data_IF_277829296950
#
_entry.id   IF_277829296950
#
_cell.length_a   1.000
_cell.length_b   1.000
_cell.length_c   1.000
_cell.angle_alpha   90.00
_cell.angle_beta   90.00
_cell.angle_gamma   90.00
#
_symmetry.space_group_name_H-M   'P 1'
#
loop_
_entity.id
_entity.type
_entity.pdbx_description
1 polymer ?
#
# COMPACT_ATOMS: atom_id res chain seq x y z
N UNK A 1 -6.84 -19.32 3.97
CA UNK A 1 -7.21 -19.30 2.00
C UNK A 1 -7.79 -17.90 2.29
N UNK A 2 -7.68 -16.61 1.77
CA UNK A 2 -8.56 -15.45 1.75
C UNK A 2 -9.64 -15.55 1.55
N UNK A 3 -11.24 -15.43 2.19
CA UNK A 3 -12.67 -15.34 1.46
C UNK A 3 -12.50 -14.14 -0.04
N UNK A 4 -13.21 -14.59 -0.68
CA UNK A 4 -14.01 -13.72 -1.64
C UNK A 4 -14.49 -12.19 -1.79
N UNK A 5 -14.37 -11.97 -0.68
CA UNK A 5 -15.13 -11.02 -0.42
C UNK A 5 -14.27 -9.74 0.37
N UNK A 6 -13.23 -10.39 0.95
CA UNK A 6 -11.89 -9.59 1.26
C UNK A 6 -11.00 -9.59 -0.39
N UNK A 7 -10.75 -10.29 -1.03
CA UNK A 7 -10.27 -10.24 -2.27
C UNK A 7 -11.14 -8.96 -2.88
N UNK A 8 -12.37 -8.87 -3.03
CA UNK A 8 -12.86 -7.99 -3.62
C UNK A 8 -12.80 -6.71 -3.50
N UNK A 9 -12.95 -6.38 -1.94
CA UNK A 9 -12.31 -5.33 -1.33
C UNK A 9 -11.49 -4.72 -1.23
N UNK A 10 -10.30 -5.43 -1.74
CA UNK A 10 -8.78 -4.91 -1.84
C UNK A 10 -9.23 -4.72 -3.57
N UNK A 11 -9.42 -5.13 -4.11
CA UNK A 11 -9.71 -4.95 -5.82
C UNK A 11 -10.37 -3.49 -6.08
N UNK A 12 -11.41 -3.32 -5.11
CA UNK A 12 -12.24 -2.28 -5.06
C UNK A 12 -11.74 -1.14 -4.46
N UNK A 13 -10.53 -0.94 -3.67
CA UNK A 13 -10.09 -0.03 -3.01
C UNK A 13 -9.48 0.56 -3.47
N UNK A 14 -9.91 2.25 -3.39
CA UNK A 14 -8.70 3.15 -3.95
C UNK A 14 -7.54 3.38 -3.00
N UNK A 15 -6.61 3.58 -3.74
CA UNK A 15 -5.02 3.64 -3.41
C UNK A 15 -5.25 4.70 -3.11
N UNK A 16 -5.00 6.00 -1.93
CA UNK A 16 -4.87 6.95 -2.40
C UNK A 16 -3.32 7.83 -1.48
N UNK A 17 -2.08 8.02 -2.31
CA UNK A 17 -1.65 8.74 -2.33
C UNK A 17 -1.47 10.20 -2.08
N UNK A 18 -1.34 10.60 -0.53
CA UNK A 18 -1.41 12.47 -0.42
C UNK A 18 0.00 12.85 -0.84
N UNK A 19 -0.49 14.36 -1.10
CA UNK A 19 0.27 15.06 -1.66
C UNK A 19 -0.47 16.01 -3.09
N UNK A 20 -0.39 16.90 -3.66
CA UNK A 20 -0.64 17.89 -4.26
C UNK A 20 -0.18 18.00 -5.81
N UNK A 21 -0.64 17.05 -6.41
CA UNK A 21 -2.32 16.28 -6.20
C UNK A 21 -1.90 15.10 -5.59
N UNK A 22 -3.21 14.64 -5.35
CA UNK A 22 -3.33 13.46 -5.02
C UNK A 22 -3.42 12.63 -5.41
N UNK A 23 -2.49 11.29 -6.12
CA UNK A 23 -2.66 10.40 -6.26
C UNK A 23 -3.56 9.03 -6.09
N UNK A 24 -4.30 8.69 -6.67
CA UNK A 24 -5.29 7.90 -6.67
C UNK A 24 -5.07 6.62 -7.50
N UNK A 25 -4.47 5.08 -7.07
CA UNK A 25 -3.97 4.08 -7.85
C UNK A 25 -5.20 3.11 -7.33
N UNK A 26 -5.15 2.16 -8.56
CA UNK A 26 -6.70 1.76 -9.15
C UNK A 26 -5.90 0.11 -9.34
N UNK A 27 -6.80 -1.04 -8.21
CA UNK A 27 -5.66 -2.00 -8.77
C UNK A 27 -6.13 -2.84 -10.55
N UNK A 28 -5.00 -2.93 -11.35
CA UNK A 28 -4.72 -3.60 -12.53
C UNK A 28 -5.28 -2.59 -13.61
N UNK A 29 -5.51 -0.54 -13.48
CA UNK A 29 -5.39 0.45 -14.08
C UNK A 29 -4.10 1.21 -13.98
N UNK A 30 -3.59 1.53 -15.14
CA UNK A 30 -2.36 2.22 -15.21
C UNK A 30 -2.93 3.62 -14.39
N UNK A 31 -1.54 4.34 -14.23
CA UNK A 31 -1.49 5.42 -13.48
C UNK A 31 -0.64 6.43 -14.27
N UNK A 32 -1.14 7.51 -14.69
CA UNK A 32 -0.07 8.75 -15.44
C UNK A 32 0.46 9.24 -14.10
N UNK A 33 -0.11 9.37 -13.48
CA UNK A 33 0.57 10.30 -11.96
C UNK A 33 1.98 9.39 -11.63
N UNK A 34 1.28 8.29 -11.13
CA UNK A 34 2.66 7.09 -10.55
C UNK A 34 3.82 7.32 -11.54
N UNK A 35 3.41 7.08 -12.89
CA UNK A 35 4.50 7.07 -13.93
C UNK A 35 5.76 7.94 -13.93
N UNK A 36 4.78 9.56 -13.95
CA UNK A 36 5.41 11.03 -13.68
C UNK A 36 5.80 10.77 -12.32
N UNK A 37 5.78 10.59 -11.36
CA UNK A 37 6.23 10.19 -10.08
C UNK A 37 7.56 9.69 -10.04
N UNK A 38 7.77 8.24 -10.74
CA UNK A 38 8.68 7.57 -10.91
C UNK A 38 9.87 8.14 -11.81
N UNK A 39 9.37 9.32 -12.82
CA UNK A 39 10.22 9.79 -13.86
C UNK A 39 10.62 10.78 -12.69
N UNK A 40 10.10 11.63 -11.43
CA UNK A 40 10.77 12.73 -10.94
C UNK A 40 11.64 12.45 -9.57
N UNK A 41 11.17 10.66 -9.29
CA UNK A 41 12.02 10.54 -8.23
C UNK A 41 13.50 9.57 -8.75
N UNK A 42 13.22 8.95 -10.02
CA UNK A 42 14.68 8.42 -10.31
C UNK A 42 14.53 6.91 -10.57
N UNK A 43 13.21 6.34 -9.71
CA UNK A 43 13.13 5.13 -9.53
C UNK A 43 11.69 4.22 -10.53
N UNK A 44 11.97 3.21 -10.51
CA UNK A 44 11.42 2.06 -11.10
C UNK A 44 9.86 1.53 -11.01
N UNK A 45 10.05 1.48 -9.11
CA UNK A 45 9.09 0.73 -8.98
C UNK A 45 8.41 1.28 -7.61
N UNK A 46 7.19 0.73 -6.71
CA UNK A 46 7.05 0.86 -5.70
C UNK A 46 6.05 0.30 -4.89
N UNK A 47 5.57 0.46 -3.67
CA UNK A 47 4.75 -0.53 -3.57
C UNK A 47 4.12 0.31 -2.10
N UNK A 48 2.49 -0.09 -2.07
CA UNK A 48 1.47 0.74 -1.29
C UNK A 48 1.57 -0.41 -0.04
N UNK A 49 1.71 -0.19 0.87
CA UNK A 49 2.00 -0.95 2.10
C UNK A 49 1.51 -0.28 3.53
N UNK A 50 0.46 -1.25 4.38
CA UNK A 50 0.48 -0.76 5.80
C UNK A 50 0.44 -1.69 6.26
N UNK A 51 0.12 -1.76 7.80
CA UNK A 51 0.62 -2.42 9.03
C UNK A 51 -0.80 -2.86 9.92
N UNK A 52 -1.58 -2.06 9.31
CA UNK A 52 -2.84 -2.25 10.10
C UNK A 52 -3.87 -3.45 9.95
N UNK A 53 -4.54 -3.49 10.69
CA UNK A 53 -5.94 -4.79 10.75
C UNK A 53 -4.68 -6.23 9.87
N UNK A 54 -4.00 -6.66 10.44
CA UNK A 54 -3.09 -7.74 10.04
C UNK A 54 -4.23 -8.71 9.90
N UNK A 55 -3.94 -9.88 8.99
CA UNK A 55 -4.66 -10.89 8.21
C UNK A 55 -5.89 -10.26 8.09
N UNK A 56 -6.20 -9.09 7.77
CA UNK A 56 -7.64 -8.67 7.28
C UNK A 56 -8.83 -8.62 8.78
N UNK A 57 -7.55 -8.74 9.92
CA UNK A 57 -8.58 -8.96 11.15
C UNK A 57 -8.17 -7.49 11.58
N UNK A 58 -9.77 -7.00 12.22
CA UNK A 58 -10.17 -5.36 12.66
C UNK A 58 -9.45 -5.72 13.59
N UNK A 59 -8.53 -4.52 13.99
CA UNK A 59 -7.98 -3.94 15.01
C UNK A 59 -8.68 -2.49 15.70
N UNK A 60 -8.22 -2.14 17.18
CA UNK A 60 -8.98 -1.21 17.67
C UNK A 60 -7.88 -0.07 16.64
N UNK A 61 -8.30 1.18 16.98
CA UNK A 61 -7.07 2.80 16.42
C UNK A 61 -6.36 2.56 17.00
N UNK A 62 -5.89 2.48 18.04
CA UNK A 62 -4.67 2.75 18.87
C UNK A 62 -3.45 1.93 18.05
N UNK A 63 -4.06 0.44 18.11
CA UNK A 63 -3.43 -0.64 17.96
C UNK A 63 -2.99 -0.48 16.85
N UNK A 64 -3.72 0.11 15.54
CA UNK A 64 -3.51 0.62 14.29
C UNK A 64 -2.03 1.55 14.32
N UNK A 65 -2.84 2.57 14.83
CA UNK A 65 -1.58 3.72 14.91
C UNK A 65 -0.23 3.28 15.24
N UNK A 66 -0.29 2.21 16.58
CA UNK A 66 0.99 1.93 16.37
C UNK A 66 1.50 1.06 16.10
N UNK A 67 0.93 0.02 14.97
CA UNK A 67 1.56 -0.79 14.21
C UNK A 67 1.94 0.26 13.28
N UNK A 68 1.43 1.26 12.54
CA UNK A 68 1.76 1.86 11.74
C UNK A 68 2.96 2.45 11.82
N UNK A 69 3.22 2.93 12.77
CA UNK A 69 3.79 4.28 13.52
C UNK A 69 5.29 2.90 13.55
N UNK A 70 5.20 1.57 13.80
CA UNK A 70 6.68 0.56 13.29
C UNK A 70 6.83 0.29 12.25
N UNK A 71 6.14 0.41 11.47
CA UNK A 71 6.44 -0.04 9.57
C UNK A 71 7.04 1.47 9.38
N UNK A 72 6.59 2.54 9.53
CA UNK A 72 6.83 4.01 8.98
C UNK A 72 8.62 4.25 9.56
N UNK A 73 8.70 3.25 10.92
CA UNK A 73 10.10 3.51 11.93
C UNK A 73 11.25 2.44 11.05
N UNK A 74 10.62 1.47 10.52
CA UNK A 74 11.53 0.34 9.92
C UNK A 74 12.14 1.06 8.19
N UNK A 75 10.82 1.78 8.06
CA UNK A 75 10.96 1.98 6.64
C UNK A 75 12.15 3.19 6.53
N UNK A 76 12.26 4.10 7.49
CA UNK A 76 12.42 5.44 7.62
C UNK A 76 14.37 4.75 7.70
N UNK A 77 14.30 3.56 8.65
CA UNK A 77 15.82 3.41 9.43
C UNK A 77 16.23 2.73 8.09
N UNK A 78 15.67 2.09 6.85
CA UNK A 78 16.13 1.46 6.09
C UNK A 78 16.68 2.75 4.82
N UNK A 79 16.40 3.47 5.07
CA UNK A 79 16.39 5.22 4.34
C UNK A 79 15.42 5.30 3.30
N UNK A 80 14.50 4.21 3.09
CA UNK A 80 13.45 4.02 1.90
C UNK A 80 12.54 5.68 1.67
N UNK A 81 12.52 6.51 0.42
CA UNK A 81 11.26 7.41 0.46
C UNK A 81 10.07 6.57 0.23
N UNK A 82 9.07 7.62 1.39
CA UNK A 82 7.83 6.69 1.80
C UNK A 82 6.58 8.07 1.74
N UNK A 83 5.47 8.15 0.70
CA UNK A 83 4.83 9.10 1.10
C UNK A 83 3.26 8.52 1.51
N UNK A 84 3.24 9.47 2.01
CA UNK A 84 1.76 8.87 2.93
C UNK A 84 0.80 8.78 1.93
N UNK A 85 -0.34 7.72 2.66
CA UNK A 85 -1.07 7.30 2.00
C UNK A 85 -2.10 6.89 2.43
N UNK A 86 -3.15 6.76 1.95
CA UNK A 86 -4.67 6.10 2.85
C UNK A 86 -5.37 4.77 1.79
N UNK A 87 -5.85 3.82 2.59
CA UNK A 87 -6.80 2.89 1.97
C UNK A 87 -8.41 3.36 1.90
N UNK A 88 -8.66 3.69 0.73
CA UNK A 88 -10.40 3.75 1.37
C UNK A 88 -11.21 3.32 0.19
N UNK A 89 -12.11 2.58 1.16
CA UNK A 89 -13.29 1.91 -0.04
C UNK A 89 -14.23 2.72 -0.59
N UNK A 90 -14.48 2.84 -2.19
CA UNK A 90 -15.20 3.69 -2.57
C UNK A 90 -16.65 3.91 -1.54
N UNK A 91 -17.23 2.40 -1.37
CA UNK A 91 -18.95 2.57 -1.29
C UNK A 91 -18.94 1.93 0.39
N UNK A 92 -18.13 1.33 0.67
CA UNK A 92 -18.29 0.51 1.91
C UNK A 92 -18.00 1.93 2.60
N UNK A 93 -18.66 1.95 4.37
CA UNK A 93 -18.49 2.93 5.31
C UNK A 93 -17.36 2.49 6.02
N UNK A 94 -16.51 2.08 5.53
CA UNK A 94 -15.06 1.60 6.17
C UNK A 94 -14.18 3.05 6.36
N UNK A 95 -13.44 3.26 7.56
CA UNK A 95 -12.32 4.17 8.07
C UNK A 95 -11.84 4.05 6.91
N UNK A 96 -11.16 5.53 6.63
CA UNK A 96 -9.77 4.89 5.90
C UNK A 96 -8.59 4.43 6.18
N UNK A 97 -7.60 3.58 5.70
CA UNK A 97 -7.27 2.95 6.34
C UNK A 97 -4.99 3.79 6.38
N UNK A 98 -4.62 4.09 7.47
CA UNK A 98 -3.56 4.71 6.90
C UNK A 98 -2.48 3.52 6.24
N UNK A 99 -1.75 3.82 5.52
CA UNK A 99 -0.77 3.56 4.39
C UNK A 99 0.38 4.23 4.35
N UNK A 100 1.36 3.85 3.47
CA UNK A 100 2.30 4.69 2.94
C UNK A 100 2.99 3.61 1.28
N UNK A 101 2.88 4.40 0.34
CA UNK A 101 3.25 4.49 -0.58
C UNK A 101 5.37 4.19 -0.73
N UNK A 102 5.89 2.83 -0.77
CA UNK A 102 7.40 2.89 -0.70
C UNK A 102 7.81 3.52 -2.02
N UNK A 103 8.82 4.04 -2.30
CA UNK A 103 9.11 4.12 -4.06
C UNK A 103 10.25 3.55 -3.87
N UNK A 104 10.67 2.69 -5.03
CA UNK A 104 12.11 2.46 -5.56
C UNK A 104 12.14 0.79 -4.81
N UNK A 105 11.09 0.50 -3.45
CA UNK A 105 10.86 -0.32 -3.04
C UNK A 105 10.87 -2.35 -4.23
N UNK A 106 11.67 -3.01 -4.30
CA UNK A 106 11.51 -4.41 -4.87
C UNK A 106 10.54 -5.39 -4.31
N UNK A 107 9.99 -5.86 -5.39
CA UNK A 107 8.56 -6.69 -5.09
C UNK A 107 9.27 -7.76 -3.94
N UNK A 108 10.19 -8.76 -3.84
CA UNK A 108 10.49 -9.41 -2.76
C UNK A 108 10.85 -8.85 -1.54
N UNK A 109 11.13 -7.68 -1.52
CA UNK A 109 11.83 -7.17 0.01
C UNK A 109 10.24 -6.41 0.38
N UNK A 110 9.25 -6.17 -0.58
CA UNK A 110 7.99 -5.54 0.07
C UNK A 110 7.16 -6.81 0.64
N UNK A 111 7.22 -7.96 -0.48
CA UNK A 111 6.25 -9.12 0.30
C UNK A 111 7.19 -10.03 1.89
N UNK A 112 8.48 -9.39 1.70
CA UNK A 112 9.39 -9.59 3.53
C UNK A 112 8.49 -8.72 4.12
N UNK A 113 8.89 -7.82 3.93
CA UNK A 113 8.17 -6.75 4.99
C UNK A 113 6.47 -6.56 5.46
N UNK A 114 5.88 -6.93 4.16
CA UNK A 114 4.23 -7.15 4.57
C UNK A 114 4.07 -8.22 5.69
N UNK A 115 4.91 -9.58 5.27
CA UNK A 115 4.56 -10.91 5.42
C UNK A 115 4.83 -10.93 7.02
N UNK A 116 6.01 -9.68 7.60
CA UNK A 116 6.84 -9.47 8.58
C UNK A 116 5.30 -8.71 9.65
N UNK A 117 4.63 -7.63 9.12
CA UNK A 117 3.60 -7.01 9.36
C UNK A 117 2.40 -7.73 9.41
N UNK A 118 2.31 -8.81 9.13
CA UNK A 118 1.13 -10.34 8.99
C UNK A 118 -0.23 -9.63 7.94
N UNK A 119 0.41 -8.75 7.08
CA UNK A 119 -0.30 -8.90 5.78
C UNK A 119 -1.11 -9.49 4.95
N UNK A 120 -2.13 -9.62 4.20
CA UNK A 120 -2.73 -10.57 3.14
C UNK A 120 -1.81 -10.80 1.76
N UNK A 121 -1.85 -9.42 1.46
CA UNK A 121 -1.51 -8.69 0.34
C UNK A 121 -0.64 -7.37 0.05
N UNK A 122 -0.21 -6.90 -0.61
CA UNK A 122 0.15 -5.47 -0.97
C UNK A 122 -0.29 -4.81 -2.30
N UNK A 123 -0.08 -3.73 -2.38
CA UNK A 123 -0.29 -3.09 -4.04
C UNK A 123 1.39 -2.79 -4.36
N UNK A 124 1.30 -3.20 -5.46
CA UNK A 124 2.76 -3.21 -6.16
C UNK A 124 2.66 -3.00 -7.63
N UNK A 125 3.67 -1.48 -8.18
CA UNK A 125 3.72 -1.15 -10.03
C UNK A 125 5.13 -1.09 -9.94
N UNK A 126 5.39 -1.48 -11.20
CA UNK A 126 6.66 -1.70 -11.99
C UNK A 126 6.75 -0.16 -12.99
N UNK A 127 7.64 -0.61 -13.48
CA UNK A 127 7.96 0.71 -14.98
C UNK A 127 6.93 1.48 -15.89
N UNK A 128 5.68 0.00 -15.95
CA UNK A 128 4.22 -0.08 -16.66
C UNK A 128 3.58 1.02 -16.09
N UNK A 129 3.75 1.37 -14.55
CA UNK A 129 2.53 2.30 -13.31
C UNK A 129 1.70 1.57 -13.61
N UNK A 130 0.95 -0.18 -13.41
CA UNK A 130 -0.47 -0.25 -13.63
C UNK A 130 -0.05 -1.26 -11.97
N UNK A 131 -0.87 -0.49 -11.07
CA UNK A 131 -0.78 -1.12 -9.67
C UNK A 131 -1.71 -2.70 -9.74
N UNK A 132 -0.42 -3.57 -9.10
CA UNK A 132 -1.07 -5.23 -9.37
C UNK A 132 -1.03 -5.40 -8.05
N UNK A 133 -2.24 -6.01 -7.01
CA UNK A 133 -2.68 -6.43 -5.78
C UNK A 133 -1.81 -8.07 -5.93
N UNK A 134 -0.73 -7.93 -5.37
CA UNK A 134 0.56 -9.12 -4.86
C UNK A 134 -0.39 -9.72 -3.25
N UNK A 135 -0.43 -11.03 -3.90
CA UNK A 135 -0.97 -12.17 -2.70
C UNK A 135 -0.04 -12.41 -1.91
N UNK A 136 -0.09 -12.43 -0.40
CA UNK A 136 1.28 -13.28 0.44
C UNK A 136 1.41 -14.25 0.75
N UNK A 137 -0.26 -15.11 0.95
CA UNK A 137 -0.04 -16.76 1.13
C UNK A 137 -0.06 -17.55 0.11
#
# INVERSE_FOLDING_TARGET
>A
MLDAATLQAYRETHYRVQGDPEIVLRVGQPSAELALLYRAEGVSCSAFITACNPASQRLDEAANTSRQRQLEAELAARGLACLPAVGRHPTNQWPAEPSVLVLGLPLEEARLLCCQFGQNALLWADTDAVPQLVLLT
#
